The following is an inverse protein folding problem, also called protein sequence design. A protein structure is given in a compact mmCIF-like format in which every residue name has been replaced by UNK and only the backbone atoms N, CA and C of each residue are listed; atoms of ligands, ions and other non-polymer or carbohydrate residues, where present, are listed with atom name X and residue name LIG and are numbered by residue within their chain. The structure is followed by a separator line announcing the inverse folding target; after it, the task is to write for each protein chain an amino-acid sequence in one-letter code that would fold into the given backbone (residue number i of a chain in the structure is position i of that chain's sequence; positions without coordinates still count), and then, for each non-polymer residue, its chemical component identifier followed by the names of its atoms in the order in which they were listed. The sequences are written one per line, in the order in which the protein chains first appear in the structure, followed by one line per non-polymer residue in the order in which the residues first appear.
data_IF_757789202650
#
_entry.id   IF_757789202650
#
_cell.length_a   1.000
_cell.length_b   1.000
_cell.length_c   1.000
_cell.angle_alpha   90.00
_cell.angle_beta   90.00
_cell.angle_gamma   90.00
#
_symmetry.space_group_name_H-M   'P 1'
#
loop_
_entity.id
_entity.type
_entity.pdbx_description
1 polymer ?
#
# COMPACT_ATOMS: atom_id res chain seq x y z
N UNK A 1 -32.56 2.10 -63.53
CA UNK A 1 -31.35 2.77 -64.27
C UNK A 1 -29.64 2.00 -64.85
N UNK A 2 -29.61 1.10 -63.84
CA UNK A 2 -28.23 0.28 -63.54
C UNK A 2 -28.55 -1.15 -64.79
N UNK A 3 -29.51 -1.32 -65.13
CA UNK A 3 -29.72 -2.57 -66.04
C UNK A 3 -29.39 -2.63 -67.38
N UNK A 4 -29.78 -1.28 -67.87
CA UNK A 4 -29.41 -0.77 -69.26
C UNK A 4 -27.99 -0.54 -69.43
N UNK A 5 -27.40 -0.45 -68.63
CA UNK A 5 -25.62 0.30 -68.68
C UNK A 5 -25.18 -0.94 -69.46
N UNK A 6 -25.69 -2.49 -69.22
CA UNK A 6 -24.49 -3.47 -68.85
C UNK A 6 -25.08 -4.19 -70.19
N UNK A 7 -26.07 -3.70 -71.55
CA UNK A 7 -26.01 -4.67 -72.84
C UNK A 7 -25.61 -3.87 -73.34
N UNK A 8 -24.37 -2.90 -73.48
CA UNK A 8 -24.11 -1.82 -74.57
C UNK A 8 -22.19 -1.95 -74.19
N UNK A 9 -21.40 -2.65 -74.55
CA UNK A 9 -19.97 -2.66 -74.35
C UNK A 9 -19.46 -3.93 -73.87
N UNK A 10 -19.38 -4.89 -74.86
CA UNK A 10 -19.16 -6.03 -74.04
C UNK A 10 -17.69 -6.70 -74.42
N UNK A 11 -17.75 -5.96 -75.41
CA UNK A 11 -15.91 -5.60 -76.01
C UNK A 11 -14.60 -5.01 -75.52
N UNK A 12 -15.09 -3.46 -75.79
CA UNK A 12 -14.63 -2.31 -75.28
C UNK A 12 -13.83 -2.36 -74.01
N UNK A 13 -14.92 -3.40 -72.95
CA UNK A 13 -14.73 -2.79 -71.72
C UNK A 13 -13.53 -3.78 -70.93
N UNK A 14 -13.57 -4.87 -71.88
CA UNK A 14 -12.81 -6.19 -71.25
C UNK A 14 -11.15 -5.19 -71.66
N UNK A 15 -10.77 -4.97 -73.21
CA UNK A 15 -9.82 -4.94 -73.44
C UNK A 15 -9.53 -3.13 -72.61
N UNK A 16 -10.31 -2.41 -72.28
CA UNK A 16 -10.06 -1.55 -71.12
C UNK A 16 -9.40 -1.56 -70.17
N UNK A 17 -9.71 -2.60 -68.71
CA UNK A 17 -9.44 -3.14 -67.91
C UNK A 17 -8.50 -3.85 -68.32
N UNK A 18 -8.19 -4.74 -69.50
CA UNK A 18 -6.66 -5.75 -69.74
C UNK A 18 -5.56 -4.19 -69.80
N UNK A 19 -5.95 -3.11 -71.26
CA UNK A 19 -5.04 -2.62 -70.59
C UNK A 19 -4.88 -1.37 -69.66
N UNK A 20 -5.60 -1.10 -68.84
CA UNK A 20 -5.67 -0.63 -67.43
C UNK A 20 -4.74 -1.89 -66.79
N UNK A 21 -4.51 -2.89 -66.85
CA UNK A 21 -4.44 -3.99 -65.63
C UNK A 21 -2.74 -3.75 -66.26
N UNK A 22 -2.45 -4.26 -67.99
CA UNK A 22 -1.54 -4.35 -68.45
C UNK A 22 -0.50 -2.61 -68.15
N UNK A 23 -1.04 -1.48 -68.01
CA UNK A 23 -0.44 -0.32 -67.60
C UNK A 23 0.31 -0.35 -65.92
N UNK A 24 -0.76 -1.05 -65.21
CA UNK A 24 -0.26 -1.37 -63.80
C UNK A 24 0.72 -2.27 -63.77
N UNK A 25 0.64 -2.91 -64.43
CA UNK A 25 1.91 -4.30 -64.30
C UNK A 25 2.78 -3.59 -65.72
N UNK A 26 3.31 -2.32 -66.08
CA UNK A 26 4.31 -1.88 -66.79
C UNK A 26 5.36 -2.82 -66.10
N UNK A 27 6.31 -3.82 -66.48
CA UNK A 27 7.35 -4.55 -66.07
C UNK A 27 8.49 -3.17 -65.47
N UNK A 28 8.35 -2.49 -64.32
CA UNK A 28 8.91 -1.70 -63.59
C UNK A 28 10.84 -2.56 -63.73
N UNK A 29 11.12 -2.10 -64.81
CA UNK A 29 12.86 -2.88 -65.30
C UNK A 29 13.42 -2.15 -64.17
N UNK A 30 13.39 -2.88 -63.21
CA UNK A 30 14.47 -2.16 -62.06
C UNK A 30 16.34 -2.28 -62.53
N UNK A 31 16.49 -0.80 -62.30
CA UNK A 31 17.95 -0.69 -62.97
C UNK A 31 18.80 -0.99 -61.92
N UNK A 32 19.99 -1.24 -62.09
CA UNK A 32 21.05 -1.75 -60.96
C UNK A 32 21.03 -0.72 -60.00
N UNK A 33 20.95 1.00 -59.94
CA UNK A 33 20.83 2.04 -58.98
C UNK A 33 19.61 1.79 -58.33
N UNK A 34 18.37 0.75 -58.40
CA UNK A 34 17.60 0.86 -57.62
C UNK A 34 17.34 -0.03 -56.39
N UNK A 35 18.66 -1.07 -56.62
CA UNK A 35 19.30 -1.96 -56.11
C UNK A 35 20.50 -1.51 -54.93
N UNK A 36 20.87 -0.47 -55.20
CA UNK A 36 21.54 0.09 -54.29
C UNK A 36 21.39 1.08 -53.01
N UNK A 37 21.70 0.41 -51.67
CA UNK A 37 21.64 0.57 -50.83
C UNK A 37 22.06 2.04 -50.45
N UNK A 38 20.79 2.88 -50.70
CA UNK A 38 20.65 4.19 -50.31
C UNK A 38 20.91 4.72 -48.84
N UNK A 39 22.33 4.97 -48.90
CA UNK A 39 22.32 5.14 -47.41
C UNK A 39 22.15 6.82 -46.97
N UNK A 40 20.82 6.78 -45.97
CA UNK A 40 20.18 7.60 -46.02
C UNK A 40 20.68 8.20 -44.47
N UNK A 41 21.99 8.61 -44.48
CA UNK A 41 22.61 9.35 -43.32
C UNK A 41 21.83 10.28 -42.53
N UNK A 42 20.75 10.67 -42.92
CA UNK A 42 19.96 11.37 -42.75
C UNK A 42 18.46 10.80 -41.43
N UNK A 43 18.40 10.04 -42.26
CA UNK A 43 17.50 9.00 -41.54
C UNK A 43 17.66 7.61 -40.51
N UNK A 44 18.47 7.77 -39.74
CA UNK A 44 19.01 6.75 -39.24
C UNK A 44 19.67 7.69 -38.12
N UNK A 45 18.99 9.03 -37.45
CA UNK A 45 19.21 8.82 -36.15
C UNK A 45 18.60 7.73 -35.17
N UNK A 46 18.97 7.23 -35.35
CA UNK A 46 18.75 5.88 -34.20
C UNK A 46 19.24 7.65 -32.92
N UNK A 47 17.85 7.00 -32.49
CA UNK A 47 17.58 8.12 -31.42
C UNK A 47 18.46 7.78 -30.63
N UNK A 48 19.70 8.24 -30.06
CA UNK A 48 20.76 8.11 -29.53
C UNK A 48 20.47 8.18 -27.82
N UNK A 49 19.16 8.88 -28.01
CA UNK A 49 17.97 9.31 -26.31
C UNK A 49 17.34 7.86 -26.09
N UNK A 50 17.76 6.64 -26.86
CA UNK A 50 17.52 5.92 -26.39
C UNK A 50 18.79 4.82 -25.41
N UNK A 51 19.44 5.66 -24.79
CA UNK A 51 20.46 5.55 -23.50
C UNK A 51 19.33 4.78 -22.85
N UNK A 52 19.33 3.87 -22.31
CA UNK A 52 18.22 2.55 -21.44
C UNK A 52 17.76 3.62 -20.39
N UNK A 53 17.45 4.33 -20.45
CA UNK A 53 16.92 5.05 -18.73
C UNK A 53 16.28 4.20 -18.04
N UNK A 54 17.49 4.31 -16.94
CA UNK A 54 17.12 3.14 -15.55
C UNK A 54 15.86 3.48 -15.50
N UNK A 55 14.89 2.80 -15.71
CA UNK A 55 13.75 2.70 -15.00
C UNK A 55 13.17 3.16 -13.80
N UNK A 56 14.03 2.84 -12.40
CA UNK A 56 13.90 2.56 -11.09
C UNK A 56 14.34 4.29 -11.06
N UNK A 57 15.17 5.14 -12.00
CA UNK A 57 15.55 6.33 -11.96
C UNK A 57 14.72 7.15 -12.31
N UNK A 58 13.69 6.77 -13.78
CA UNK A 58 12.63 7.63 -14.01
C UNK A 58 11.48 7.44 -12.74
N UNK A 59 10.90 6.28 -12.45
CA UNK A 59 10.37 6.30 -11.32
C UNK A 59 10.20 6.93 -10.02
N UNK A 60 11.68 6.95 -9.77
CA UNK A 60 11.99 7.69 -8.58
C UNK A 60 11.51 9.27 -8.66
N UNK A 61 12.24 9.66 -9.86
CA UNK A 61 11.83 11.08 -10.52
C UNK A 61 10.39 11.35 -10.26
N UNK A 62 9.78 11.14 -11.09
CA UNK A 62 7.84 10.61 -10.99
C UNK A 62 7.58 11.36 -9.63
N UNK A 63 8.18 10.02 -8.95
CA UNK A 63 7.34 9.81 -7.33
C UNK A 63 8.14 11.46 -6.55
N UNK A 64 9.12 11.45 -6.91
CA UNK A 64 9.36 12.74 -5.71
C UNK A 64 8.85 14.43 -6.58
N UNK A 65 8.15 13.84 -7.88
CA UNK A 65 7.76 15.64 -8.68
C UNK A 65 5.86 15.20 -7.95
N UNK A 66 5.25 14.28 -7.21
CA UNK A 66 3.88 14.16 -6.98
C UNK A 66 4.49 14.86 -5.63
N UNK A 67 3.28 16.06 -5.38
CA UNK A 67 3.90 16.95 -3.99
C UNK A 67 2.73 15.72 -3.19
N UNK A 68 2.05 15.20 -3.23
CA UNK A 68 1.26 14.71 -2.77
C UNK A 68 1.78 13.25 -1.68
N UNK A 69 2.57 12.76 -2.37
CA UNK A 69 3.08 11.26 -2.65
C UNK A 69 4.60 11.73 -1.73
N UNK A 70 4.97 12.72 -1.82
CA UNK A 70 6.23 13.32 -1.35
C UNK A 70 5.85 13.56 0.85
N UNK A 71 4.67 14.12 0.44
CA UNK A 71 4.20 14.74 1.96
C UNK A 71 4.01 13.09 2.34
N UNK A 72 2.98 12.29 1.27
CA UNK A 72 3.11 11.33 3.03
C UNK A 72 4.42 10.43 3.11
N UNK A 73 5.18 10.34 2.02
CA UNK A 73 6.60 10.33 2.32
C UNK A 73 7.24 10.62 3.89
N UNK A 74 7.05 12.33 3.63
CA UNK A 74 7.64 12.97 4.93
C UNK A 74 7.26 12.37 6.20
N UNK A 75 5.78 12.40 6.10
CA UNK A 75 4.96 11.94 7.34
C UNK A 75 5.33 11.01 8.02
N UNK A 76 5.64 9.96 6.73
CA UNK A 76 5.54 8.23 7.59
C UNK A 76 7.19 8.80 8.10
N UNK A 77 7.79 9.37 7.37
CA UNK A 77 9.42 9.10 8.56
C UNK A 77 9.20 10.27 9.17
N UNK A 78 8.08 10.93 9.40
CA UNK A 78 8.47 11.63 11.41
C UNK A 78 7.55 10.94 12.09
N UNK A 79 6.28 10.21 11.56
CA UNK A 79 5.68 9.16 12.23
C UNK A 79 6.50 8.00 12.68
N UNK A 80 7.64 7.74 11.75
CA UNK A 80 8.88 6.85 12.44
C UNK A 80 9.96 6.75 13.09
N UNK A 81 10.22 8.08 13.13
CA UNK A 81 11.33 8.89 13.87
C UNK A 81 10.59 9.21 15.00
N UNK A 82 9.15 9.61 15.44
CA UNK A 82 8.76 9.32 16.42
C UNK A 82 8.43 8.43 17.28
N UNK A 83 7.97 7.36 16.44
CA UNK A 83 8.02 6.06 16.87
C UNK A 83 8.80 5.17 18.02
N UNK A 84 10.29 5.38 17.25
CA UNK A 84 11.83 5.55 17.85
C UNK A 84 12.13 5.94 18.77
N UNK A 85 11.88 7.43 18.85
CA UNK A 85 12.87 8.55 19.64
C UNK A 85 11.37 8.68 20.89
N UNK A 86 10.37 8.82 20.59
CA UNK A 86 9.55 9.44 21.27
C UNK A 86 9.29 8.91 22.31
N UNK A 87 9.60 7.70 22.65
CA UNK A 87 8.99 7.21 24.12
C UNK A 87 10.00 7.68 24.94
N UNK A 88 11.40 7.65 24.49
CA UNK A 88 12.61 8.46 25.11
C UNK A 88 12.62 9.85 25.53
N UNK A 89 11.66 10.56 24.56
CA UNK A 89 11.83 12.11 24.56
C UNK A 89 11.45 12.64 26.34
N UNK A 90 10.72 11.78 27.06
CA UNK A 90 10.46 12.20 28.53
C UNK A 90 10.63 10.87 29.23
N UNK A 91 10.71 11.07 30.47
CA UNK A 91 11.23 10.57 31.38
C UNK A 91 9.98 9.29 32.13
N UNK A 92 8.95 8.58 31.22
CA UNK A 92 7.85 8.11 31.64
C UNK A 92 8.06 7.12 30.93
N UNK A 93 7.86 5.86 31.53
CA UNK A 93 7.73 4.51 30.73
C UNK A 93 6.13 3.88 29.98
N UNK A 94 5.93 3.57 29.26
CA UNK A 94 4.64 2.85 28.71
C UNK A 94 3.93 1.75 29.76
N UNK A 95 4.23 1.41 30.40
CA UNK A 95 3.64 0.92 31.54
C UNK A 95 4.01 0.99 33.18
N UNK A 96 4.39 2.66 33.15
CA UNK A 96 4.80 3.09 34.45
C UNK A 96 3.33 3.64 35.13
N UNK A 97 2.77 3.15 35.74
CA UNK A 97 1.61 3.95 36.47
C UNK A 97 2.15 4.44 38.08
N UNK A 98 1.05 5.78 37.84
CA UNK A 98 0.97 6.45 39.15
C UNK A 98 -0.58 6.78 39.15
N UNK A 99 -1.71 6.60 40.27
CA UNK A 99 -2.79 6.58 40.44
C UNK A 99 -3.15 8.15 41.36
N UNK A 100 -1.93 8.50 41.97
CA UNK A 100 -1.88 9.94 42.42
C UNK A 100 -2.08 10.95 41.07
N UNK A 101 -1.81 10.26 39.52
CA UNK A 101 -1.67 11.61 38.59
C UNK A 101 -2.70 10.86 37.53
N UNK A 102 -3.79 10.38 37.96
CA UNK A 102 -4.88 9.88 36.75
C UNK A 102 -5.23 10.80 36.34
N UNK A 103 -5.80 11.08 34.74
CA UNK A 103 -6.59 11.92 34.33
C UNK A 103 -6.31 13.48 34.18
N UNK A 104 -4.44 13.22 34.02
CA UNK A 104 -4.29 14.53 34.19
C UNK A 104 -4.44 15.03 32.15
N UNK A 105 -4.96 16.82 32.37
CA UNK A 105 -4.56 17.06 31.25
C UNK A 105 -3.89 17.59 30.11
N UNK A 106 -3.26 17.57 29.10
CA UNK A 106 -1.97 17.51 28.05
C UNK A 106 -1.51 19.34 28.83
N UNK A 107 -0.65 18.96 29.54
CA UNK A 107 0.44 20.11 29.79
C UNK A 107 1.90 20.13 29.18
N UNK A 108 2.45 21.21 28.53
CA UNK A 108 3.93 21.25 27.64
C UNK A 108 4.19 22.16 28.21
N UNK A 109 5.78 21.91 28.46
CA UNK A 109 6.22 23.02 28.89
C UNK A 109 7.02 24.18 28.31
N UNK A 110 6.39 25.54 28.45
CA UNK A 110 6.34 26.75 27.90
C UNK A 110 5.34 27.15 27.27
N UNK A 111 4.92 25.97 26.63
CA UNK A 111 3.54 26.58 25.78
C UNK A 111 2.37 26.86 26.64
N UNK A 112 2.50 26.44 28.08
CA UNK A 112 1.68 26.52 29.18
C UNK A 112 1.11 28.21 29.63
N UNK A 113 2.27 28.84 29.06
CA UNK A 113 2.70 29.97 29.29
C UNK A 113 1.62 31.01 28.69
N UNK A 114 0.78 30.37 27.04
CA UNK A 114 0.09 31.18 26.24
C UNK A 114 -0.92 31.01 26.49
N UNK A 115 -1.37 30.34 27.81
CA UNK A 115 -2.74 29.18 28.00
C UNK A 115 -3.16 28.07 27.09
N UNK A 116 -2.14 27.61 26.37
CA UNK A 116 -2.69 26.53 25.51
C UNK A 116 -1.64 25.33 26.05
N UNK A 117 -2.65 24.08 26.25
CA UNK A 117 -1.86 23.06 26.97
C UNK A 117 -1.11 23.07 28.33
N UNK A 118 -2.07 23.98 29.10
CA UNK A 118 -1.44 24.08 30.65
C UNK A 118 -2.59 23.45 31.89
N UNK A 119 -2.81 22.24 31.10
CA UNK A 119 -2.90 21.12 31.81
C UNK A 119 -4.79 21.31 32.88
N UNK A 120 -5.30 23.12 32.10
CA UNK A 120 -6.39 22.88 32.27
C UNK A 120 -7.54 22.08 32.06
N UNK A 121 -8.71 21.42 32.16
CA UNK A 121 -10.20 20.68 31.23
C UNK A 121 -11.16 21.60 31.86
N UNK A 122 -12.01 21.52 30.91
CA UNK A 122 -13.61 21.99 31.14
C UNK A 122 -14.41 21.10 30.90
N UNK A 123 -15.06 20.45 31.94
CA UNK A 123 -15.56 19.61 32.31
C UNK A 123 -16.92 20.29 31.96
N UNK A 124 -18.18 19.43 31.32
CA UNK A 124 -19.47 19.81 31.45
C UNK A 124 -20.58 19.58 33.13
N UNK A 125 -20.65 20.14 33.80
CA UNK A 125 -21.81 19.54 34.91
C UNK A 125 -22.93 20.15 34.81
N UNK A 126 -23.44 19.41 35.31
CA UNK A 126 -25.51 19.55 35.74
C UNK A 126 -25.39 21.40 36.37
N UNK A 127 -24.67 21.90 36.46
CA UNK A 127 -24.56 23.21 37.14
C UNK A 127 -23.92 24.13 35.92
N UNK A 128 -23.25 23.85 34.82
CA UNK A 128 -22.82 24.41 34.17
C UNK A 128 -21.06 24.18 33.81
N UNK A 129 -20.10 24.65 33.32
CA UNK A 129 -18.68 24.19 32.26
C UNK A 129 -17.94 24.67 33.70
N UNK A 130 -17.29 23.54 34.77
CA UNK A 130 -16.12 24.13 35.67
C UNK A 130 -15.14 23.93 34.79
N UNK A 131 -13.96 24.74 34.89
CA UNK A 131 -12.56 24.37 34.63
C UNK A 131 -12.08 24.00 35.86
N UNK A 132 -11.29 22.84 35.31
CA UNK A 132 -10.38 22.16 36.90
C UNK A 132 -9.10 22.05 36.01
N UNK A 133 -8.18 21.88 36.99
CA UNK A 133 -6.60 21.76 36.98
C UNK A 133 -5.99 20.83 37.74
N UNK A 134 -6.03 19.79 37.33
CA UNK A 134 -5.38 18.63 38.51
C UNK A 134 -4.27 18.39 39.13
N UNK A 135 -3.10 19.17 38.20
CA UNK A 135 -2.03 19.47 38.80
C UNK A 135 -2.04 20.35 39.54
N UNK A 136 -2.97 21.49 40.10
CA UNK A 136 -3.02 22.62 41.38
C UNK A 136 -3.83 21.54 42.20
N UNK A 137 -4.69 20.85 41.82
CA UNK A 137 -5.84 20.48 42.89
C UNK A 137 -4.85 19.61 43.47
N UNK A 138 -3.63 18.68 42.91
CA UNK A 138 -3.19 17.34 43.61
C UNK A 138 -1.62 18.15 43.97
N UNK A 139 -1.40 18.83 43.96
CA UNK A 139 -0.07 19.58 44.45
C UNK A 139 1.18 19.05 43.51
N UNK A 140 0.82 19.05 41.98
CA UNK A 140 1.83 18.39 41.51
C UNK A 140 2.53 18.98 40.13
N UNK A 141 2.59 20.45 40.48
CA UNK A 141 2.67 21.66 39.51
C UNK A 141 4.58 21.21 38.84
N UNK A 142 5.17 20.46 39.21
CA UNK A 142 6.84 19.95 39.08
C UNK A 142 6.05 18.54 37.63
N UNK A 143 5.19 18.42 37.40
CA UNK A 143 4.70 16.83 36.48
C UNK A 143 4.41 18.17 35.16
N UNK A 144 4.85 16.73 34.31
CA UNK A 144 4.50 17.44 32.73
C UNK A 144 3.78 16.00 31.87
N UNK A 145 2.61 16.21 31.14
CA UNK A 145 2.34 14.92 30.49
C UNK A 145 1.76 15.31 29.31
N UNK A 146 2.48 15.31 28.33
CA UNK A 146 2.28 16.39 26.92
C UNK A 146 0.84 16.32 25.91
N UNK A 147 0.34 14.96 26.50
CA UNK A 147 -0.78 14.38 25.72
C UNK A 147 -1.67 13.94 26.85
N UNK A 148 -1.47 14.28 28.27
CA UNK A 148 -2.19 13.83 29.23
C UNK A 148 -1.68 12.69 29.90
N UNK A 149 -2.71 12.06 31.10
CA UNK A 149 -2.34 10.89 31.11
C UNK A 149 -3.55 10.12 31.27
N UNK A 150 -3.65 8.44 31.56
CA UNK A 150 -4.61 8.11 31.52
C UNK A 150 -5.33 7.81 32.46
N UNK A 151 -6.40 6.63 32.49
CA UNK A 151 -7.13 6.63 34.09
C UNK A 151 -6.13 5.76 35.53
N UNK A 152 -4.92 4.91 34.22
CA UNK A 152 -3.74 4.46 35.51
C UNK A 152 -2.80 5.17 35.66
N UNK A 153 -2.73 6.60 35.30
CA UNK A 153 -1.31 7.17 35.31
C UNK A 153 -0.94 7.47 34.71
N UNK A 154 -0.69 6.67 33.50
CA UNK A 154 0.04 6.42 32.66
C UNK A 154 0.35 7.48 31.26
N UNK A 155 1.54 7.56 31.13
CA UNK A 155 1.72 9.25 29.78
C UNK A 155 1.11 8.14 28.65
N UNK A 156 0.25 9.30 28.03
CA UNK A 156 -0.20 9.16 26.55
C UNK A 156 0.52 9.51 25.80
N UNK A 157 1.80 10.33 25.83
CA UNK A 157 2.54 10.44 24.70
C UNK A 157 3.92 8.97 24.38
N UNK A 158 4.13 8.73 25.26
CA UNK A 158 5.09 7.68 25.56
C UNK A 158 4.15 6.76 24.86
N UNK A 159 2.46 5.89 25.46
CA UNK A 159 1.95 5.18 24.89
C UNK A 159 1.66 5.01 23.59
N UNK A 160 1.03 6.08 23.06
CA UNK A 160 1.10 6.98 21.84
C UNK A 160 2.29 6.09 20.92
N UNK A 161 3.48 6.69 20.73
CA UNK A 161 4.42 5.87 19.85
C UNK A 161 5.32 4.95 20.20
N UNK A 162 4.96 4.13 21.15
CA UNK A 162 4.97 2.97 21.79
C UNK A 162 3.91 2.11 20.79
N UNK A 163 2.96 2.58 20.94
CA UNK A 163 1.46 1.70 20.19
C UNK A 163 1.86 2.22 18.98
N UNK A 164 2.37 3.10 18.28
CA UNK A 164 2.72 3.42 16.87
C UNK A 164 3.65 2.40 16.13
N UNK A 165 4.81 1.88 17.06
CA UNK A 165 5.86 1.36 16.97
C UNK A 165 5.43 -0.10 16.57
N UNK A 166 4.51 -0.80 17.43
CA UNK A 166 3.95 -2.06 17.36
C UNK A 166 3.39 -2.17 16.31
N UNK A 167 2.54 -1.29 15.76
CA UNK A 167 1.30 -1.28 14.81
C UNK A 167 2.20 -1.39 13.52
N UNK A 168 3.53 -0.50 13.58
CA UNK A 168 4.19 -0.28 12.30
C UNK A 168 4.41 -1.84 12.25
N UNK A 169 5.07 -2.31 13.29
CA UNK A 169 5.69 -4.27 13.12
C UNK A 169 4.94 -4.56 12.78
N UNK A 170 3.76 -4.74 13.00
CA UNK A 170 2.60 -5.74 12.51
C UNK A 170 2.15 -5.36 11.37
N UNK A 171 2.31 -3.99 11.27
CA UNK A 171 2.03 -4.33 9.47
C UNK A 171 3.03 -4.05 8.69
N UNK A 172 4.43 -3.88 8.85
CA UNK A 172 4.68 -4.55 8.09
C UNK A 172 5.57 -6.28 7.84
N UNK A 173 5.08 -6.61 9.05
CA UNK A 173 5.03 -7.79 9.16
C UNK A 173 4.18 -8.70 8.07
N UNK A 174 2.87 -8.34 8.36
CA UNK A 174 1.82 -8.69 7.34
C UNK A 174 2.35 -8.20 5.99
N UNK A 175 2.61 -7.45 5.53
CA UNK A 175 3.26 -6.75 4.28
C UNK A 175 4.04 -7.58 4.24
N UNK A 176 4.96 -7.86 4.38
CA UNK A 176 6.13 -8.88 4.17
C UNK A 176 5.16 -10.62 3.82
N UNK A 177 4.11 -10.81 4.86
CA UNK A 177 4.03 -12.05 4.54
C UNK A 177 3.02 -12.40 3.10
N UNK A 178 1.86 -10.98 2.99
CA UNK A 178 1.18 -10.74 2.45
C UNK A 178 2.40 -11.31 0.20
N UNK A 179 3.32 -10.33 0.58
CA UNK A 179 3.93 -9.98 -0.53
C UNK A 179 4.77 -11.62 -0.88
N UNK A 180 5.75 -12.44 0.14
CA UNK A 180 5.78 -13.69 0.06
C UNK A 180 4.56 -14.65 -0.28
N UNK A 181 4.38 -14.90 0.49
CA UNK A 181 2.86 -16.02 0.37
C UNK A 181 2.13 -15.78 -1.04
N UNK A 182 1.81 -14.38 -0.83
CA UNK A 182 0.54 -14.10 -1.66
C UNK A 182 0.69 -13.73 -3.32
N UNK A 183 1.77 -13.40 -3.45
CA UNK A 183 2.33 -13.34 -4.69
C UNK A 183 3.20 -14.42 -5.23
N UNK A 184 3.75 -15.50 -4.67
CA UNK A 184 4.60 -16.54 -4.95
C UNK A 184 3.08 -17.22 -5.28
N UNK A 185 2.06 -17.38 -4.49
CA UNK A 185 1.13 -17.86 -4.76
C UNK A 185 0.20 -17.64 -6.08
N UNK A 186 0.38 -16.47 -6.79
CA UNK A 186 -0.34 -16.13 -7.40
C UNK A 186 0.48 -16.05 -8.55
N UNK A 187 1.75 -15.84 -8.37
CA UNK A 187 2.41 -16.22 -9.61
C UNK A 187 2.31 -17.75 -10.32
N UNK A 188 2.70 -18.39 -9.00
CA UNK A 188 2.40 -19.96 -8.94
C UNK A 188 0.86 -20.39 -10.26
N UNK A 189 0.19 -20.20 -9.45
CA UNK A 189 -1.30 -20.36 -9.55
C UNK A 189 -1.80 -19.76 -11.51
N UNK A 190 -1.01 -18.23 -11.65
CA UNK A 190 -1.39 -17.66 -12.86
C UNK A 190 -0.71 -18.22 -14.14
N UNK A 191 0.69 -18.72 -13.33
CA UNK A 191 1.68 -19.57 -14.50
C UNK A 191 0.91 -21.16 -15.43
N UNK A 192 1.04 -22.28 -14.48
CA UNK A 192 0.71 -23.34 -14.52
C UNK A 192 -0.73 -22.76 -15.20
N UNK A 193 -1.64 -22.73 -14.63
CA UNK A 193 -2.74 -22.59 -15.07
C UNK A 193 -3.83 -23.42 -15.05
N UNK A 194 -5.07 -23.78 -15.90
CA UNK A 194 -5.86 -25.00 -15.90
C UNK A 194 -6.25 -26.19 -14.76
N UNK A 195 -5.80 -27.28 -14.25
CA UNK A 195 -6.04 -27.72 -13.12
C UNK A 195 -5.78 -27.32 -12.11
N UNK A 196 -4.24 -26.80 -12.28
CA UNK A 196 -3.35 -26.25 -10.82
C UNK A 196 -4.01 -25.19 -10.26
N UNK A 197 -4.39 -24.15 -11.70
CA UNK A 197 -5.10 -22.70 -10.73
C UNK A 197 -6.60 -23.33 -10.66
N UNK A 198 -7.24 -23.71 -11.23
CA UNK A 198 -8.47 -24.58 -10.48
C UNK A 198 -8.67 -24.98 -9.16
N UNK A 199 -7.49 -25.77 -8.89
CA UNK A 199 -7.51 -26.43 -6.95
C UNK A 199 -7.06 -25.27 -6.27
N UNK A 200 -6.34 -24.32 -6.59
CA UNK A 200 -5.48 -23.31 -6.29
C UNK A 200 -6.75 -22.35 -5.83
N UNK A 201 -6.95 -21.68 -6.72
CA UNK A 201 -8.28 -21.03 -6.68
C UNK A 201 -9.21 -21.83 -6.05
N UNK A 202 -9.83 -22.39 -5.49
CA UNK A 202 -10.68 -23.11 -4.61
C UNK A 202 -9.89 -23.41 -3.28
N UNK A 203 -8.97 -23.16 -3.04
CA UNK A 203 -8.51 -23.39 -1.77
C UNK A 203 -8.90 -22.27 -1.57
N UNK A 204 -8.23 -20.76 -2.10
CA UNK A 204 -8.62 -19.81 -1.72
C UNK A 204 -10.22 -19.08 -1.34
N UNK A 205 -10.90 -19.74 -1.91
CA UNK A 205 -12.31 -19.71 -2.25
C UNK A 205 -12.90 -20.08 -0.82
N UNK A 206 -12.06 -21.04 -0.24
CA UNK A 206 -12.75 -21.34 0.88
C UNK A 206 -11.77 -21.22 2.07
N UNK A 207 -10.97 -20.58 1.52
CA UNK A 207 -9.89 -19.58 3.11
C UNK A 207 -10.33 -18.55 3.13
N UNK A 208 -10.77 -18.17 2.06
CA UNK A 208 -11.66 -16.35 2.30
C UNK A 208 -12.93 -17.12 2.52
N UNK A 209 -13.34 -18.01 2.54
CA UNK A 209 -15.15 -18.20 2.88
C UNK A 209 -15.33 -17.64 4.47
N UNK A 210 -13.97 -18.65 5.21
CA UNK A 210 -14.46 -18.19 6.39
C UNK A 210 -14.13 -16.96 7.16
N UNK A 211 -14.72 -16.74 7.86
CA UNK A 211 -14.99 -15.12 9.11
C UNK A 211 -13.46 -14.62 9.31
N UNK A 212 -12.64 -13.72 9.16
CA UNK A 212 -11.73 -13.39 10.29
C UNK A 212 -11.78 -13.04 11.23
N UNK A 213 -12.47 -12.99 11.86
CA UNK A 213 -13.10 -12.70 13.54
C UNK A 213 -13.14 -14.32 13.60
N UNK A 214 -13.74 -15.28 13.51
CA UNK A 214 -13.71 -16.53 13.90
C UNK A 214 -12.24 -17.32 13.97
N UNK A 215 -11.27 -17.07 12.54
CA UNK A 215 -9.86 -17.74 12.97
C UNK A 215 -8.90 -16.87 13.93
N UNK A 216 -9.54 -15.64 13.86
CA UNK A 216 -8.48 -15.05 14.91
C UNK A 216 -9.00 -15.28 16.30
N UNK A 217 -10.50 -15.36 16.34
CA UNK A 217 -10.73 -16.23 17.84
C UNK A 217 -10.29 -17.71 18.31
N UNK A 218 -10.40 -18.41 17.26
CA UNK A 218 -9.78 -19.73 17.73
C UNK A 218 -8.66 -19.72 17.56
N UNK A 219 -7.66 -19.04 16.84
CA UNK A 219 -6.07 -18.60 17.17
C UNK A 219 -5.61 -18.18 18.94
N UNK A 220 -6.50 -17.32 19.19
CA UNK A 220 -6.20 -17.20 20.47
C UNK A 220 -6.74 -17.98 21.83
N UNK A 221 -7.60 -18.59 21.54
CA UNK A 221 -7.70 -19.89 22.69
C UNK A 221 -6.67 -20.86 22.41
N UNK A 222 -6.04 -20.80 21.10
CA UNK A 222 -4.80 -21.95 21.38
C UNK A 222 -3.45 -21.34 21.59
N UNK A 223 -3.56 -19.93 20.85
CA UNK A 223 -2.06 -19.35 21.59
C UNK A 223 -2.93 -18.23 22.12
N UNK A 224 -1.79 -17.61 23.47
CA UNK A 224 -2.11 -16.74 23.79
C UNK A 224 -2.02 -15.09 23.57
N UNK A 225 -3.00 -14.36 24.14
CA UNK A 225 -3.04 -13.09 23.10
C UNK A 225 -1.83 -12.59 23.41
N UNK A 226 -1.29 -11.65 22.06
CA UNK A 226 -0.14 -10.84 21.52
C UNK A 226 0.27 -10.54 20.38
N UNK A 227 1.32 -9.72 19.97
CA UNK A 227 1.70 -9.40 19.05
C UNK A 227 1.72 -10.70 17.50
N UNK A 228 2.79 -11.57 18.40
CA UNK A 228 2.81 -12.77 17.74
C UNK A 228 1.27 -13.18 17.10
N UNK A 229 0.50 -13.74 17.90
CA UNK A 229 -1.04 -14.09 17.69
C UNK A 229 -1.78 -13.46 16.51
N UNK A 230 -1.32 -11.67 16.49
CA UNK A 230 -1.87 -11.23 15.38
C UNK A 230 -1.39 -10.95 14.40
N UNK A 231 -0.07 -11.31 14.11
CA UNK A 231 0.75 -11.70 12.63
C UNK A 231 -0.05 -12.84 12.13
N UNK A 232 0.27 -13.87 13.30
CA UNK A 232 0.10 -15.08 12.25
C UNK A 232 -1.38 -15.19 12.34
N UNK A 233 -2.12 -14.43 12.67
CA UNK A 233 -4.01 -14.20 12.27
C UNK A 233 -3.82 -13.43 10.49
N UNK A 234 -3.24 -12.76 11.07
CA UNK A 234 -2.99 -11.57 9.78
C UNK A 234 -2.39 -12.60 8.74
N UNK A 235 -1.52 -13.37 8.62
CA UNK A 235 -0.94 -14.33 8.08
C UNK A 235 -1.54 -15.45 7.14
N UNK A 236 -2.20 -15.76 7.88
CA UNK A 236 -3.57 -16.90 7.18
C UNK A 236 -4.75 -16.02 6.57
N UNK A 237 -5.07 -14.76 6.50
CA UNK A 237 -6.13 -14.17 6.08
C UNK A 237 -5.63 -13.17 4.60
N UNK A 238 -4.69 -12.68 4.73
CA UNK A 238 -4.34 -10.89 3.71
C UNK A 238 -3.97 -11.23 3.24
N UNK A 239 -3.05 -12.74 2.55
CA UNK A 239 -2.45 -12.79 1.29
C UNK A 239 -3.14 -12.99 0.21
N UNK A 240 -4.57 -13.94 0.70
CA UNK A 240 -5.67 -13.76 -0.63
C UNK A 240 -5.44 -12.61 -1.55
N UNK A 241 -5.80 -11.32 -0.95
CA UNK A 241 -5.49 -10.17 -1.92
C UNK A 241 -4.12 -10.05 -3.25
N UNK A 242 -3.07 -10.03 -2.03
CA UNK A 242 -2.10 -10.28 -3.09
C UNK A 242 -1.81 -11.71 -4.51
N UNK A 243 -2.58 -12.47 -4.12
CA UNK A 243 -2.52 -13.40 -4.75
C UNK A 243 -3.14 -13.55 -5.99
N UNK A 244 -4.29 -12.63 -5.71
CA UNK A 244 -5.34 -12.83 -7.12
C UNK A 244 -4.60 -11.70 -8.02
N UNK A 245 -4.33 -10.13 -6.93
CA UNK A 245 -3.57 -9.39 -8.23
C UNK A 245 -2.07 -9.97 -8.33
N UNK A 246 -1.18 -10.73 -8.32
CA UNK A 246 0.11 -11.61 -9.24
C UNK A 246 -0.06 -12.48 -9.96
N UNK A 247 -1.69 -13.17 -9.47
CA UNK A 247 -2.25 -14.34 -10.52
C UNK A 247 -2.83 -13.08 -11.93
N UNK A 248 -3.56 -11.92 -11.68
CA UNK A 248 -3.98 -11.63 -13.03
C UNK A 248 -2.41 -10.80 -13.44
N UNK A 249 -1.55 -10.59 -13.06
CA UNK A 249 -0.72 -9.82 -13.87
C UNK A 249 0.26 -11.08 -14.12
N UNK A 250 0.74 -12.02 -13.88
CA UNK A 250 1.24 -13.44 -14.46
C UNK A 250 0.07 -13.73 -15.74
N UNK A 251 -1.37 -13.89 -15.56
CA UNK A 251 -1.81 -13.94 -16.90
C UNK A 251 -1.72 -13.43 -18.08
N UNK A 252 -1.66 -11.77 -18.22
CA UNK A 252 -1.53 -10.59 -18.60
C UNK A 252 -0.28 -11.17 -19.53
N UNK A 253 1.33 -11.89 -18.72
CA UNK A 253 2.49 -11.78 -19.28
C UNK A 253 2.66 -13.07 -19.57
N UNK A 254 2.31 -14.26 -19.26
CA UNK A 254 3.03 -15.64 -19.34
C UNK A 254 2.48 -16.07 -21.59
N UNK A 255 1.74 -15.60 -22.08
CA UNK A 255 2.00 -15.39 -23.60
C UNK A 255 2.53 -14.34 -24.17
N UNK A 256 3.26 -13.09 -23.34
CA UNK A 256 4.14 -12.37 -24.51
C UNK A 256 5.43 -13.25 -24.51
N UNK A 257 5.76 -13.10 -25.97
CA UNK A 257 6.77 -13.26 -27.17
C UNK A 257 8.12 -13.79 -26.34
N UNK A 258 8.67 -13.06 -25.34
CA UNK A 258 9.63 -13.01 -24.47
C UNK A 258 9.52 -13.99 -23.42
N UNK A 259 8.34 -14.72 -22.66
CA UNK A 259 7.89 -15.37 -22.17
C UNK A 259 8.27 -17.06 -22.92
N UNK A 260 7.48 -16.89 -23.95
CA UNK A 260 7.50 -17.61 -25.31
C UNK A 260 8.71 -17.97 -25.89
N UNK A 261 9.35 -17.06 -25.88
CA UNK A 261 10.97 -16.98 -26.47
C UNK A 261 11.62 -17.96 -25.05
N UNK A 262 11.59 -17.59 -24.15
CA UNK A 262 12.34 -18.57 -23.03
C UNK A 262 12.19 -19.55 -23.03
N UNK A 263 10.95 -19.67 -23.43
CA UNK A 263 10.35 -21.38 -22.80
C UNK A 263 10.69 -22.10 -23.88
N UNK A 264 10.54 -21.35 -25.31
CA UNK A 264 11.28 -22.40 -26.58
C UNK A 264 12.95 -22.64 -26.46
N UNK A 265 13.68 -21.97 -25.72
CA UNK A 265 14.93 -21.99 -25.53
C UNK A 265 15.38 -22.82 -23.98
N UNK A 266 14.19 -23.48 -23.21
CA UNK A 266 14.41 -24.66 -22.37
C UNK A 266 14.61 -23.88 -21.18
N UNK A 267 13.83 -22.63 -20.95
CA UNK A 267 13.96 -22.29 -19.76
C UNK A 267 13.09 -22.78 -18.26
N UNK A 268 12.99 -22.81 -17.43
CA UNK A 268 12.80 -23.84 -16.26
C UNK A 268 11.69 -22.43 -16.33
N UNK A 269 10.39 -23.43 -15.40
CA UNK A 269 9.01 -22.89 -15.06
C UNK A 269 9.53 -22.03 -13.87
N UNK A 270 10.13 -21.97 -13.05
CA UNK A 270 10.86 -21.30 -11.78
C UNK A 270 11.89 -19.98 -12.00
N UNK A 271 12.70 -20.28 -13.43
CA UNK A 271 12.98 -19.26 -13.86
C UNK A 271 12.23 -18.38 -14.93
N UNK A 272 11.62 -18.72 -15.32
CA UNK A 272 10.22 -17.82 -16.20
C UNK A 272 9.73 -17.18 -15.02
N UNK A 273 9.28 -17.64 -14.44
CA UNK A 273 8.33 -17.17 -13.04
C UNK A 273 8.61 -15.82 -12.19
N UNK A 274 10.34 -16.43 -12.21
CA UNK A 274 10.95 -15.31 -11.11
C UNK A 274 12.31 -14.72 -11.79
N UNK A 275 12.88 -14.83 -12.71
CA UNK A 275 13.07 -13.78 -13.12
C UNK A 275 13.03 -13.05 -14.83
N UNK A 276 12.26 -14.03 -15.16
CA UNK A 276 11.36 -13.38 -17.04
C UNK A 276 10.02 -12.36 -16.20
N UNK A 277 9.03 -12.79 -15.36
CA UNK A 277 8.19 -12.59 -15.28
C UNK A 277 7.93 -11.54 -14.36
N UNK A 278 8.55 -11.78 -12.96
CA UNK A 278 8.69 -11.11 -11.58
C UNK A 278 9.03 -9.66 -12.15
N UNK A 279 10.07 -9.24 -12.34
CA UNK A 279 10.55 -7.82 -12.83
C UNK A 279 10.02 -7.32 -13.53
N UNK A 280 9.16 -7.88 -14.37
CA UNK A 280 8.10 -6.97 -15.15
C UNK A 280 6.91 -6.25 -14.18
N UNK A 281 6.30 -7.50 -13.55
CA UNK A 281 5.51 -6.83 -12.39
C UNK A 281 5.16 -6.23 -11.24
N UNK A 282 6.87 -6.00 -11.19
CA UNK A 282 6.60 -5.48 -9.61
C UNK A 282 6.50 -4.28 -9.31
N UNK A 283 6.32 -3.32 -10.02
CA UNK A 283 5.62 -2.02 -9.89
C UNK A 283 4.21 -2.19 -10.02
N UNK A 284 2.94 -3.27 -10.00
CA UNK A 284 1.28 -3.49 -9.43
C UNK A 284 2.13 -4.17 -8.02
N UNK A 285 3.02 -4.98 -7.64
CA UNK A 285 3.36 -5.92 -6.71
C UNK A 285 3.73 -4.71 -5.57
N UNK A 286 4.55 -4.00 -5.98
CA UNK A 286 5.10 -2.63 -4.82
C UNK A 286 3.87 -2.32 -4.71
N UNK A 287 3.00 -1.57 -5.37
CA UNK A 287 1.74 -0.72 -5.16
C UNK A 287 1.12 -1.37 -4.28
N UNK A 288 0.80 -2.97 -4.72
CA UNK A 288 -0.11 -3.55 -3.98
C UNK A 288 0.35 -3.77 -2.14
N UNK A 289 1.74 -4.12 -1.66
CA UNK A 289 2.27 -4.17 -1.11
C UNK A 289 1.96 -2.54 -0.04
N UNK A 290 2.03 -1.87 -0.66
CA UNK A 290 1.84 -0.44 0.05
C UNK A 290 0.24 -0.31 0.96
N UNK A 291 -0.42 -0.59 -0.49
CA UNK A 291 -1.67 -0.45 0.43
C UNK A 291 -2.27 -1.73 1.25
N UNK A 292 -1.52 -2.74 1.71
CA UNK A 292 -1.84 -3.49 2.19
C UNK A 292 -1.59 -3.66 3.89
N UNK A 293 -0.31 -2.63 3.85
CA UNK A 293 0.13 -1.76 5.77
C UNK A 293 -1.17 -0.61 6.36
N UNK A 294 -1.24 -0.14 5.09
CA UNK A 294 -2.91 0.45 5.84
C UNK A 294 -3.80 -0.51 6.42
N UNK A 295 -4.24 -1.63 5.74
CA UNK A 295 -5.33 -2.48 5.69
C UNK A 295 -4.89 -3.19 7.12
N UNK A 296 -4.16 -3.52 6.91
CA UNK A 296 -2.72 -4.54 8.37
C UNK A 296 -3.15 -3.99 9.93
N UNK A 297 -3.04 -2.53 9.58
CA UNK A 297 -2.93 -1.34 10.48
C UNK A 297 -4.88 -1.10 11.15
N UNK A 298 -5.64 -1.38 10.43
CA UNK A 298 -6.68 -1.06 10.57
C UNK A 298 -7.29 -2.04 11.34
N UNK A 299 -6.93 -3.51 10.45
CA UNK A 299 -7.61 -4.75 10.66
C UNK A 299 -6.67 -5.26 12.22
N UNK A 300 -5.67 -4.18 12.46
CA UNK A 300 -5.50 -4.83 13.73
C UNK A 300 -5.91 -4.06 14.80
N UNK A 301 -6.14 -2.80 14.78
CA UNK A 301 -6.96 -2.05 15.49
C UNK A 301 -8.15 -2.22 15.50
N UNK A 302 -8.89 -3.01 14.56
CA UNK A 302 -10.48 -3.40 14.66
C UNK A 302 -10.47 -4.56 15.40
N UNK A 303 -9.34 -5.64 15.82
CA UNK A 303 -9.31 -6.16 16.40
C UNK A 303 -9.10 -6.44 18.08
N UNK A 304 -8.28 -5.26 18.39
CA UNK A 304 -7.63 -4.61 19.33
C UNK A 304 -9.14 -3.96 20.19
N UNK A 305 -10.10 -2.78 19.48
CA UNK A 305 -10.96 -2.57 19.31
C UNK A 305 -12.77 -4.07 20.32
N UNK A 306 -12.68 -5.31 19.42
CA UNK A 306 -13.19 -5.86 19.60
C UNK A 306 -12.48 -7.11 20.95
N UNK A 307 -11.69 -6.70 21.46
CA UNK A 307 -10.97 -6.78 22.24
C UNK A 307 -9.84 -8.33 22.09
N UNK A 308 -9.55 -8.31 20.85
CA UNK A 308 -8.91 -9.33 20.56
C UNK A 308 -7.31 -8.84 19.89
N UNK A 309 -6.50 -7.52 20.90
CA UNK A 309 -5.45 -6.90 21.07
C UNK A 309 -4.62 -7.60 21.55
N UNK A 310 -3.55 -6.89 21.82
CA UNK A 310 -2.64 -7.15 22.38
C UNK A 310 -2.76 -6.25 24.10
N UNK A 311 -2.26 -7.47 25.01
CA UNK A 311 -2.83 -7.41 26.22
C UNK A 311 -1.95 -5.86 26.81
N UNK A 312 -2.73 -5.41 28.15
CA UNK A 312 -1.62 -4.56 29.00
C UNK A 312 -0.34 -5.13 29.61
N UNK A 313 0.58 -4.89 29.74
CA UNK A 313 0.91 -3.13 29.67
C UNK A 313 1.07 -2.80 28.40
N UNK A 314 1.43 -3.87 27.19
CA UNK A 314 1.89 -3.62 25.89
C UNK A 314 0.72 -3.33 25.34
N UNK A 315 0.77 -1.86 24.46
CA UNK A 315 -0.50 -1.35 23.59
C UNK A 315 0.23 -1.18 22.05
N UNK A 316 -0.88 -1.56 21.16
CA UNK A 316 -0.61 -1.06 19.68
C UNK A 316 -1.77 0.38 20.07
N UNK A 317 -1.52 1.06 18.47
CA UNK A 317 -2.16 2.39 18.55
C UNK A 317 -3.86 1.60 18.61
N UNK A 318 -4.29 0.73 17.97
CA UNK A 318 -6.05 0.22 18.23
C UNK A 318 -6.10 -0.23 19.77
N UNK A 319 -5.45 -0.78 20.21
CA UNK A 319 -5.35 -1.22 21.63
C UNK A 319 -5.34 -0.16 22.55
N UNK A 320 -5.25 0.84 22.69
CA UNK A 320 -4.54 1.95 23.25
C UNK A 320 -6.08 3.13 23.13
N UNK A 321 -6.62 2.68 21.82
CA UNK A 321 -7.79 3.49 21.28
C UNK A 321 -8.63 3.24 22.19
N UNK A 322 -9.00 1.84 21.75
CA UNK A 322 -9.87 1.21 23.06
C UNK A 322 -9.98 0.52 24.27
N UNK A 323 -9.09 1.34 24.48
CA UNK A 323 -8.59 1.60 25.89
C UNK A 323 -8.80 2.96 26.65
N UNK A 324 -8.85 3.64 26.13
CA UNK A 324 -9.15 5.13 25.89
C UNK A 324 -10.66 5.36 26.01
N UNK A 325 -11.17 5.01 24.55
CA UNK A 325 -12.62 4.90 24.90
C UNK A 325 -13.80 5.03 25.63
N UNK A 326 -13.11 4.19 26.40
CA UNK A 326 -13.98 4.08 27.98
C UNK A 326 -13.85 5.46 28.73
N UNK A 327 -12.94 6.79 28.51
CA UNK A 327 -12.83 7.79 28.89
C UNK A 327 -13.25 9.19 27.87
N UNK A 328 -13.85 8.66 26.85
CA UNK A 328 -13.96 9.40 25.59
C UNK A 328 -15.00 10.97 26.47
N UNK A 329 -15.90 10.10 26.91
CA UNK A 329 -16.88 10.92 27.06
C UNK A 329 -16.63 12.08 28.46
N UNK A 330 -15.78 11.68 29.40
CA UNK A 330 -15.56 12.46 30.76
C UNK A 330 -14.26 13.31 30.07
N UNK A 331 -12.73 12.63 29.59
CA UNK A 331 -11.56 13.19 29.15
C UNK A 331 -11.45 12.44 27.80
N UNK A 332 -12.06 13.50 26.57
CA UNK A 332 -11.93 13.12 25.18
C UNK A 332 -10.36 13.59 24.64
N UNK A 333 -9.63 14.26 25.08
CA UNK A 333 -8.31 14.32 25.12
C UNK A 333 -7.32 13.30 25.12
N UNK A 334 -7.45 12.38 25.48
CA UNK A 334 -7.10 11.31 25.72
C UNK A 334 -6.53 10.30 24.77
N UNK A 335 -7.90 10.19 23.98
CA UNK A 335 -8.10 9.82 22.57
C UNK A 335 -7.91 10.23 21.52
N UNK A 336 -7.60 11.60 21.53
CA UNK A 336 -7.15 12.25 20.18
C UNK A 336 -5.94 12.22 19.54
N UNK A 337 -4.57 12.02 20.83
CA UNK A 337 -3.66 11.67 19.85
C UNK A 337 -3.16 10.15 19.09
N UNK A 338 -3.41 9.20 19.90
CA UNK A 338 -3.29 7.51 19.13
C UNK A 338 -4.31 7.85 17.63
N UNK A 339 -5.07 8.33 17.91
CA UNK A 339 -6.49 8.81 16.52
C UNK A 339 -5.88 9.48 15.53
N UNK A 340 -5.12 10.32 15.43
CA UNK A 340 -4.56 11.09 14.76
C UNK A 340 -3.46 10.49 14.37
N UNK A 341 -2.65 10.15 15.27
CA UNK A 341 -1.35 9.32 14.42
C UNK A 341 -1.72 8.26 14.11
N UNK A 342 -2.82 7.31 14.13
CA UNK A 342 -2.81 6.25 13.56
C UNK A 342 -4.08 6.70 11.89
N UNK A 343 -4.64 8.10 11.75
CA UNK A 343 -5.13 8.02 10.91
C UNK A 343 -4.29 8.89 9.98
N UNK A 344 -3.40 9.93 10.71
CA UNK A 344 -1.86 10.40 9.82
C UNK A 344 -1.18 9.11 9.05
N UNK A 345 -0.89 8.48 10.01
CA UNK A 345 -0.32 6.80 9.26
C UNK A 345 -1.00 6.20 7.86
N UNK A 346 -2.02 5.57 8.29
CA UNK A 346 -3.06 5.34 6.92
C UNK A 346 -2.55 6.27 6.14
N UNK A 347 -3.52 7.55 6.18
CA UNK A 347 -3.09 8.63 5.14
C UNK A 347 -1.90 8.65 4.25
N UNK A 348 -0.60 8.68 5.28
CA UNK A 348 0.65 8.87 4.53
C UNK A 348 0.78 7.68 4.09
N UNK A 349 0.72 6.36 4.25
CA UNK A 349 0.89 5.06 3.13
C UNK A 349 -0.45 5.17 1.94
N UNK A 350 -1.31 5.75 1.93
CA UNK A 350 -2.15 5.59 0.80
C UNK A 350 -1.88 6.89 -0.24
N UNK A 351 -0.89 7.64 0.46
CA UNK A 351 -0.41 8.38 -0.70
C UNK A 351 0.95 8.38 -0.87
N UNK A 352 1.32 7.32 -0.19
CA UNK A 352 3.00 7.29 -0.86
C UNK A 352 2.67 6.00 -1.97
N UNK A 353 1.26 5.04 -1.80
CA UNK A 353 0.60 3.87 -2.16
C UNK A 353 0.37 4.66 -4.37
N UNK A 354 -0.38 5.73 -3.87
CA UNK A 354 -0.92 6.30 -5.39
C UNK A 354 0.50 7.02 -5.61
N UNK A 355 1.32 7.48 -5.09
CA UNK A 355 2.58 7.82 -5.70
C UNK A 355 3.29 6.91 -6.36
N UNK A 356 3.32 5.79 -5.86
CA UNK A 356 4.14 4.71 -6.41
C UNK A 356 3.38 4.38 -7.70
N UNK A 357 1.85 3.90 -7.31
CA UNK A 357 1.19 3.39 -8.52
C UNK A 357 1.76 4.37 -9.92
N UNK A 358 1.35 6.06 -10.20
CA UNK A 358 1.41 6.90 -10.83
C UNK A 358 2.87 6.67 -11.84
N UNK A 359 3.69 6.42 -10.68
CA UNK A 359 5.17 6.82 -10.85
C UNK A 359 5.79 5.28 -11.55
N UNK A 360 5.05 4.25 -11.29
CA UNK A 360 5.27 2.65 -11.71
C UNK A 360 4.40 2.29 -12.59
N UNK A 361 3.71 3.20 -13.78
CA UNK A 361 2.66 2.64 -14.10
C UNK A 361 3.29 2.96 -15.75
N UNK A 362 2.97 1.92 -16.40
CA UNK A 362 4.47 2.28 -17.87
C UNK A 362 3.72 3.00 -19.15
N UNK A 363 2.54 3.31 -19.01
CA UNK A 363 1.30 3.90 -19.67
C UNK A 363 1.26 5.19 -19.32
N UNK A 364 2.00 5.40 -18.75
CA UNK A 364 2.45 7.41 -18.19
C UNK A 364 3.83 7.87 -19.51
N UNK A 365 4.17 7.18 -20.20
CA UNK A 365 5.67 7.36 -21.09
C UNK A 365 4.88 7.81 -22.42
N UNK A 366 3.32 8.06 -22.59
CA UNK A 366 2.88 8.35 -23.79
C UNK A 366 2.44 9.79 -23.43
N UNK A 367 2.37 10.37 -22.33
CA UNK A 367 1.76 11.52 -22.19
C UNK A 367 2.75 12.79 -22.20
#
# INVERSE_FOLDING_TARGET
MAEKAIRLGGESTADAIVSAVDAMYTEHTFAEKDFALKHNEDEIAVDTNFAAQNFWKEALIRFFNKKSAVLGLVLIVIIVLLAVLGPGMNSYTYSGQDLSQKNFAPRVPGIEQFGILDGSEKMSTTTGTKVTNAYQEKDKLDVYYWFGSDLYGRDIWTRTWEGARVSLIIAVAAAIIDMVIGMSYGLISGYFGGRVDMVMQRFLEVANGIPRLVIVTLLLLVLQPGMVTIIFALMLTEWVGMSRIARAEMLKLKDQEFVLASRTLGAGSFFIIFKEVLPNIIGPIITQVMFSIPTAIFTEAFLSFVGLGIPVPQCSLGSLISELYNSFTTHPYQIIPPIVVMSLLMLSFNLVADGLREALDPKMKSM
#
